data_IF_029324038249
#
_entry.id   IF_029324038249
#
_cell.length_a   1.000
_cell.length_b   1.000
_cell.length_c   1.000
_cell.angle_alpha   90.00
_cell.angle_beta   90.00
_cell.angle_gamma   90.00
#
_symmetry.space_group_name_H-M   'P 1'
#
loop_
_entity.id
_entity.type
_entity.pdbx_description
1 polymer ?
#
# COMPACT_ATOMS: atom_id res chain seq x y z
N UNK A 1 -2.89 5.25 8.72
CA UNK A 1 -2.48 6.59 8.36
C UNK A 1 -1.84 7.05 6.77
N UNK A 2 -2.02 8.10 6.14
CA UNK A 2 -1.05 8.57 5.17
C UNK A 2 -0.32 9.63 5.31
N UNK A 3 1.20 9.24 4.82
CA UNK A 3 2.01 10.31 4.81
C UNK A 3 2.83 10.15 3.15
N UNK A 4 2.94 11.36 2.45
CA UNK A 4 3.72 10.98 1.18
C UNK A 4 3.43 10.51 0.29
N UNK A 5 2.06 10.19 0.37
CA UNK A 5 1.25 9.17 -0.67
C UNK A 5 1.66 7.46 -0.11
N UNK A 6 2.41 7.31 0.68
CA UNK A 6 2.44 6.31 1.56
C UNK A 6 1.40 5.78 2.34
N UNK A 7 0.74 4.95 2.22
CA UNK A 7 0.16 4.61 3.32
C UNK A 7 0.75 3.58 4.49
N UNK A 8 0.76 3.67 5.80
CA UNK A 8 1.48 3.10 6.83
C UNK A 8 0.24 2.64 7.73
N UNK A 9 0.51 1.25 8.51
CA UNK A 9 -0.25 0.39 9.40
C UNK A 9 -0.76 1.96 10.63
N UNK A 10 -1.95 2.03 11.19
CA UNK A 10 -2.84 2.75 12.19
C UNK A 10 -2.49 1.92 13.52
N UNK A 11 -2.82 0.64 13.57
CA UNK A 11 -2.49 0.02 14.60
C UNK A 11 -0.57 -0.63 14.90
N UNK A 12 -0.58 -0.82 16.49
CA UNK A 12 0.72 -1.64 16.64
C UNK A 12 0.95 -2.86 15.72
N UNK A 13 -0.14 -3.74 16.68
CA UNK A 13 -0.15 -5.10 15.86
C UNK A 13 0.58 -5.15 14.15
N UNK A 14 -0.72 -4.21 13.29
CA UNK A 14 -0.26 -4.35 11.82
C UNK A 14 1.51 -3.77 12.05
N UNK A 15 1.46 -2.74 12.66
CA UNK A 15 2.77 -2.25 12.66
C UNK A 15 3.95 -3.41 12.97
N UNK A 16 3.76 -4.55 13.88
CA UNK A 16 4.96 -4.82 13.95
C UNK A 16 4.98 -6.11 13.00
N UNK A 17 3.97 -6.39 12.00
CA UNK A 17 4.02 -7.15 11.00
C UNK A 17 5.02 -6.91 9.63
N UNK A 18 5.37 -5.53 9.97
CA UNK A 18 6.75 -4.84 8.78
C UNK A 18 7.77 -5.11 9.49
N UNK A 19 8.52 -5.81 9.01
CA UNK A 19 10.00 -5.97 9.38
C UNK A 19 10.54 -4.60 10.06
N UNK A 20 10.38 -3.63 8.82
CA UNK A 20 11.21 -2.35 9.09
C UNK A 20 10.76 -1.68 10.28
N UNK A 21 9.48 -1.52 9.92
CA UNK A 21 8.68 -0.57 11.35
C UNK A 21 8.84 -1.02 12.27
N UNK A 22 8.93 -2.78 12.75
CA UNK A 22 9.58 -3.34 13.87
C UNK A 22 10.52 -3.04 14.54
N UNK A 23 11.66 -3.22 13.44
CA UNK A 23 13.23 -2.64 13.80
C UNK A 23 13.14 -1.14 14.33
N UNK A 24 12.24 -0.05 13.62
CA UNK A 24 12.44 0.93 13.76
C UNK A 24 11.75 1.06 15.10
N UNK A 25 10.53 0.93 15.49
CA UNK A 25 9.94 1.30 16.55
C UNK A 25 10.21 0.50 17.59
N UNK A 26 11.23 -0.49 17.79
CA UNK A 26 11.96 -1.32 18.88
C UNK A 26 13.14 -0.19 19.07
N UNK A 27 14.21 0.42 17.72
CA UNK A 27 15.13 1.79 18.48
C UNK A 27 14.03 2.69 19.13
N UNK A 28 13.14 2.88 18.22
CA UNK A 28 12.73 4.09 19.22
C UNK A 28 12.37 3.98 21.26
N UNK A 29 11.92 2.69 20.61
CA UNK A 29 11.68 2.59 22.21
C UNK A 29 12.59 2.00 23.44
N UNK A 30 13.66 1.51 23.19
CA UNK A 30 15.12 1.57 23.61
C UNK A 30 15.76 2.41 24.77
N UNK A 31 15.23 3.41 24.45
CA UNK A 31 15.17 4.14 25.90
C UNK A 31 14.31 4.54 26.68
N UNK A 32 13.22 3.80 26.53
CA UNK A 32 12.42 3.76 27.45
C UNK A 32 12.06 2.28 27.86
N UNK A 33 12.83 1.00 28.85
CA UNK A 33 12.49 0.16 29.33
C UNK A 33 11.58 -0.24 29.27
N UNK A 34 10.51 0.47 30.24
CA UNK A 34 8.83 0.30 30.30
C UNK A 34 8.33 0.23 29.14
N UNK A 35 8.73 0.91 28.05
CA UNK A 35 7.79 0.69 26.65
C UNK A 35 8.37 -0.47 26.10
N UNK A 36 9.97 -0.60 26.12
CA UNK A 36 10.57 -1.65 25.58
C UNK A 36 9.86 -3.19 26.16
N UNK A 37 9.90 -3.38 27.33
CA UNK A 37 9.21 -4.60 27.85
C UNK A 37 7.55 -4.96 27.40
N UNK A 38 6.96 -3.72 27.32
CA UNK A 38 5.31 -3.85 26.82
C UNK A 38 5.50 -3.97 25.38
N UNK A 39 6.68 -3.68 24.51
CA UNK A 39 6.49 -4.20 23.01
C UNK A 39 6.60 -5.44 23.04
N UNK A 40 7.74 -5.94 23.62
CA UNK A 40 8.42 -7.07 24.04
C UNK A 40 7.22 -8.60 24.55
N UNK A 41 6.60 -8.13 25.15
CA UNK A 41 5.17 -8.21 25.65
C UNK A 41 4.42 -8.81 24.62
N UNK A 42 4.27 -7.88 23.70
CA UNK A 42 3.01 -8.25 22.43
C UNK A 42 3.91 -9.02 21.36
N UNK A 43 5.07 -9.00 21.05
CA UNK A 43 5.98 -9.71 19.90
C UNK A 43 5.96 -11.22 20.36
N UNK A 44 6.23 -11.28 21.89
CA UNK A 44 5.97 -12.51 22.64
C UNK A 44 5.21 -13.05 24.10
N UNK A 45 4.42 -12.91 23.76
CA UNK A 45 2.84 -13.40 24.52
C UNK A 45 3.84 -14.24 25.38
N UNK A 46 3.99 -13.74 27.18
CA UNK A 46 4.93 -14.90 27.63
C UNK A 46 3.23 -15.87 28.34
N UNK A 47 4.28 -17.03 28.72
CA UNK A 47 3.45 -18.48 29.51
C UNK A 47 2.30 -17.75 30.49
N UNK A 48 1.41 -18.34 30.40
CA UNK A 48 0.18 -17.91 31.88
C UNK A 48 0.52 -17.61 32.94
N UNK A 49 1.31 -18.94 33.32
CA UNK A 49 2.06 -19.23 34.67
C UNK A 49 2.77 -18.30 35.40
N UNK A 50 3.48 -17.96 33.82
CA UNK A 50 4.92 -16.76 34.66
C UNK A 50 5.03 -15.54 34.62
N UNK A 51 3.38 -14.92 33.98
CA UNK A 51 3.00 -13.70 33.90
C UNK A 51 3.47 -12.62 35.17
N UNK A 52 2.98 -13.03 36.49
CA UNK A 52 3.17 -12.70 37.50
C UNK A 52 4.46 -11.72 37.63
N UNK A 53 5.47 -12.87 37.98
CA UNK A 53 6.37 -13.10 38.49
C UNK A 53 7.32 -12.31 36.92
N UNK A 54 7.27 -12.28 35.68
CA UNK A 54 7.91 -11.76 35.11
C UNK A 54 7.27 -10.08 34.90
N UNK A 55 6.34 -9.70 35.15
CA UNK A 55 5.77 -8.86 34.72
C UNK A 55 5.01 -7.94 35.08
N UNK A 56 3.98 -8.68 36.43
CA UNK A 56 3.11 -7.76 37.42
C UNK A 56 3.74 -7.58 39.28
N UNK A 57 4.84 -8.25 39.66
CA UNK A 57 5.48 -8.24 40.81
C UNK A 57 5.85 -7.22 40.99
N UNK A 58 5.91 -6.39 42.19
CA UNK A 58 7.07 -5.56 42.61
C UNK A 58 8.00 -5.84 42.04
N UNK A 59 9.01 -6.84 42.20
CA UNK A 59 10.45 -6.86 41.78
C UNK A 59 10.64 -7.65 40.20
N UNK A 60 9.30 -7.67 39.49
CA UNK A 60 9.24 -8.11 37.90
C UNK A 60 10.24 -7.49 37.15
N UNK A 61 10.91 -9.07 36.47
CA UNK A 61 12.12 -8.57 35.82
C UNK A 61 12.06 -7.64 34.46
N UNK A 62 10.77 -7.80 34.26
CA UNK A 62 10.21 -6.90 33.40
C UNK A 62 9.06 -6.60 32.73
N UNK A 63 9.26 -5.20 33.88
CA UNK A 63 7.66 -4.65 34.36
C UNK A 63 7.17 -4.28 33.28
N UNK A 64 5.78 -3.51 33.34
CA UNK A 64 5.01 -3.20 32.50
C UNK A 64 3.93 -2.43 33.01
N UNK A 65 3.83 -1.99 32.42
CA UNK A 65 2.56 -0.84 32.86
C UNK A 65 1.07 -1.05 32.39
N UNK A 66 0.16 -1.70 33.76
CA UNK A 66 -1.34 -1.60 33.34
C UNK A 66 -2.08 -1.28 34.10
N UNK A 67 -3.47 -1.22 33.61
CA UNK A 67 -4.24 -1.08 34.54
C UNK A 67 -4.05 -1.26 36.26
N UNK A 68 -4.89 -0.41 37.21
CA UNK A 68 -4.62 -1.13 38.79
C UNK A 68 -5.46 -2.46 38.97
N UNK A 69 -6.68 -2.18 38.10
CA UNK A 69 -7.17 -3.43 37.83
C UNK A 69 -7.19 -4.53 37.89
N UNK A 70 -6.38 -4.42 36.79
CA UNK A 70 -5.48 -6.13 36.36
C UNK A 70 -4.51 -6.32 37.47
N UNK A 71 -3.82 -5.84 37.85
CA UNK A 71 -3.14 -5.44 39.33
C UNK A 71 -3.32 -6.56 40.40
N UNK A 72 -4.21 -5.66 40.72
CA UNK A 72 -5.43 -6.31 41.82
C UNK A 72 -5.84 -7.60 41.65
N UNK A 73 -6.54 -7.84 40.19
CA UNK A 73 -6.97 -9.15 40.18
C UNK A 73 -5.85 -10.49 40.03
N UNK A 74 -4.30 -9.85 39.25
CA UNK A 74 -3.25 -11.07 39.58
C UNK A 74 -2.88 -11.05 41.30
N UNK A 75 -3.22 -10.23 41.98
CA UNK A 75 -2.58 -10.51 43.18
C UNK A 75 -3.49 -11.02 43.89
N UNK A 76 -4.77 -10.86 43.59
CA UNK A 76 -5.95 -11.93 44.07
C UNK A 76 -5.76 -13.26 43.81
N UNK A 77 -5.41 -13.44 42.49
CA UNK A 77 -5.04 -14.93 42.40
C UNK A 77 -3.95 -15.72 42.63
N UNK A 78 -2.72 -14.77 43.02
CA UNK A 78 -1.24 -15.70 43.52
C UNK A 78 -1.71 -16.45 45.19
N UNK A 79 -2.84 -15.02 45.95
CA UNK A 79 -3.20 -15.30 47.35
C UNK A 79 -4.26 -16.87 47.37
N UNK A 80 -4.74 -16.82 46.34
CA UNK A 80 -5.96 -17.41 46.37
C UNK A 80 -6.70 -19.10 45.67
N UNK A 81 -5.47 -19.09 44.64
CA UNK A 81 -5.49 -20.00 43.60
C UNK A 81 -4.11 -20.75 43.64
N UNK A 82 -3.78 -21.95 43.32
CA UNK A 82 -2.57 -23.08 42.79
C UNK A 82 -2.11 -22.19 41.43
N UNK A 83 -0.97 -22.28 41.46
CA UNK A 83 -0.38 -21.54 40.12
C UNK A 83 -0.95 -22.34 38.79
N UNK A 84 -1.33 -23.15 38.65
CA UNK A 84 -2.16 -24.45 38.04
C UNK A 84 -3.08 -23.97 37.38
N UNK A 85 -4.03 -22.65 37.62
CA UNK A 85 -5.48 -22.38 36.95
C UNK A 85 -5.46 -21.73 35.82
N UNK A 86 -4.70 -21.95 34.54
CA UNK A 86 -3.89 -21.52 33.20
C UNK A 86 -5.07 -20.40 32.57
N UNK A 87 -6.46 -21.13 33.25
CA UNK A 87 -7.53 -20.26 32.21
C UNK A 87 -7.65 -19.24 32.44
N UNK A 88 -7.72 -18.91 33.88
CA UNK A 88 -7.51 -17.30 34.67
C UNK A 88 -6.20 -16.76 33.85
N UNK A 89 -4.90 -17.25 34.09
CA UNK A 89 -3.97 -16.53 33.48
C UNK A 89 -3.91 -15.99 32.35
N UNK A 90 -4.58 -16.92 31.79
CA UNK A 90 -4.44 -16.92 29.92
C UNK A 90 -5.72 -15.16 29.88
N UNK A 91 -7.10 -15.49 30.98
CA UNK A 91 -7.57 -14.29 30.61
C UNK A 91 -6.71 -12.92 31.04
N UNK A 92 -5.90 -13.04 32.05
CA UNK A 92 -4.98 -11.72 32.99
C UNK A 92 -3.96 -11.22 31.72
N UNK A 93 -3.74 -12.28 30.47
CA UNK A 93 -3.02 -11.92 29.87
C UNK A 93 -3.34 -11.55 29.10
N UNK A 94 -4.95 -11.47 28.33
CA UNK A 94 -5.85 -11.11 27.17
C UNK A 94 -5.88 -9.64 27.76
N UNK A 95 -6.35 -9.09 28.53
CA UNK A 95 -6.76 -7.65 29.58
C UNK A 95 -5.51 -7.22 29.59
N UNK A 96 -4.11 -7.64 29.79
CA UNK A 96 -2.90 -6.91 29.62
C UNK A 96 -2.27 -6.53 28.47
N UNK A 97 -2.89 -7.76 27.15
CA UNK A 97 -2.08 -7.20 25.76
C UNK A 97 -3.28 -6.15 25.15
N UNK A 98 -4.92 -6.57 25.83
CA UNK A 98 -5.79 -5.46 25.41
C UNK A 98 -5.14 -4.27 26.09
N UNK A 99 -4.96 -3.91 27.27
CA UNK A 99 -4.56 -2.48 27.62
C UNK A 99 -3.37 -2.08 27.07
N UNK A 100 -2.38 -2.54 26.87
CA UNK A 100 -1.35 -1.70 25.86
C UNK A 100 -1.71 -1.79 24.28
N UNK A 101 -1.94 -2.54 24.02
CA UNK A 101 -2.63 -2.87 22.28
C UNK A 101 -3.14 -1.22 22.38
N UNK A 102 -4.06 -0.55 23.22
CA UNK A 102 -4.79 0.22 23.33
C UNK A 102 -4.00 1.47 23.44
N UNK A 103 -2.98 1.44 24.54
CA UNK A 103 -2.11 2.60 25.24
C UNK A 103 -1.19 2.93 23.48
N UNK A 104 -0.20 1.74 22.90
CA UNK A 104 0.09 1.77 22.10
C UNK A 104 -1.01 2.71 20.49
N UNK A 105 -1.90 1.94 20.37
CA UNK A 105 -2.55 2.96 19.28
C UNK A 105 -3.13 4.22 19.33
N UNK A 106 -3.32 4.42 21.01
CA UNK A 106 -4.04 5.59 20.96
C UNK A 106 -2.84 6.81 21.22
N UNK A 107 -1.95 6.73 21.42
CA UNK A 107 -0.39 7.53 21.89
C UNK A 107 0.63 7.12 21.38
N UNK A 108 1.86 5.57 21.30
CA UNK A 108 2.66 5.72 20.90
C UNK A 108 2.82 5.65 19.38
N UNK A 109 2.08 5.06 18.95
CA UNK A 109 1.94 4.70 17.00
C UNK A 109 1.98 6.09 16.63
N UNK A 110 0.73 6.93 17.19
CA UNK A 110 0.87 7.98 16.59
C UNK A 110 1.97 9.18 16.52
N UNK A 111 2.70 9.04 17.94
CA UNK A 111 3.70 9.58 18.20
C UNK A 111 4.91 9.04 17.49
N UNK A 112 5.26 8.02 17.36
CA UNK A 112 6.30 7.37 17.08
C UNK A 112 6.56 7.90 14.94
N UNK A 113 5.17 8.17 14.50
CA UNK A 113 5.21 8.76 13.27
C UNK A 113 5.77 9.75 13.07
N UNK A 114 5.63 10.64 13.92
CA UNK A 114 6.27 12.20 14.37
C UNK A 114 7.67 12.39 14.67
N UNK A 115 8.32 10.78 15.24
CA UNK A 115 9.58 11.56 15.64
C UNK A 115 10.92 11.16 14.75
N UNK A 116 11.52 11.49 14.44
CA UNK A 116 12.47 11.62 13.87
C UNK A 116 13.12 10.37 12.98
N UNK A 117 13.46 9.02 13.77
CA UNK A 117 13.33 7.94 13.35
C UNK A 117 12.32 7.60 12.50
N UNK A 118 11.57 7.53 12.61
CA UNK A 118 10.76 7.60 11.25
C UNK A 118 10.63 8.37 10.55
N UNK A 119 11.06 9.68 10.80
CA UNK A 119 11.03 10.96 9.83
C UNK A 119 11.64 9.92 8.36
N UNK A 120 13.27 10.23 9.26
CA UNK A 120 14.28 10.13 8.19
C UNK A 120 14.43 8.88 6.98
N UNK A 121 13.95 7.81 7.99
CA UNK A 121 13.47 6.30 6.90
C UNK A 121 12.37 6.82 6.24
N UNK A 122 11.16 7.35 6.87
CA UNK A 122 10.12 7.40 5.49
C UNK A 122 10.70 8.17 4.27
N UNK A 123 11.55 9.37 4.94
CA UNK A 123 12.02 10.25 3.47
C UNK A 123 13.13 9.76 2.90
N UNK A 124 13.88 8.51 3.15
CA UNK A 124 14.70 7.58 2.10
C UNK A 124 14.05 6.68 1.66
N UNK A 125 12.75 6.08 2.29
CA UNK A 125 12.13 4.94 1.26
C UNK A 125 11.36 5.37 0.45
N UNK A 126 10.76 6.84 0.65
CA UNK A 126 10.06 7.60 -0.57
C UNK A 126 10.85 8.42 -1.40
N UNK A 127 11.88 8.67 -1.04
CA UNK A 127 12.91 9.11 -2.26
C UNK A 127 13.39 7.71 -3.01
N UNK A 128 13.50 6.45 -2.64
CA UNK A 128 13.72 5.48 -3.44
C UNK A 128 12.92 5.16 -3.94
N UNK A 129 11.32 5.07 -3.51
CA UNK A 129 10.52 4.64 -4.94
C UNK A 129 10.26 5.89 -5.53
N UNK A 130 10.19 7.06 -5.45
CA UNK A 130 9.95 8.13 -6.34
C UNK A 130 11.21 7.93 -7.45
N UNK A 131 12.24 7.60 -7.16
CA UNK A 131 13.55 7.67 -8.12
C UNK A 131 12.77 6.23 -9.38
N UNK A 132 12.20 4.95 -8.32
CA UNK A 132 12.17 3.87 -9.34
C UNK A 132 11.02 4.12 -10.08
N UNK A 133 10.02 5.09 -9.87
CA UNK A 133 8.89 5.71 -10.91
C UNK A 133 9.40 6.42 -11.39
N UNK A 134 10.04 7.27 -11.63
CA UNK A 134 10.88 8.68 -12.50
C UNK A 134 11.48 8.07 -13.64
N UNK A 135 12.45 7.23 -13.14
CA UNK A 135 13.82 7.01 -14.29
C UNK A 135 14.59 7.69 -13.77
N UNK A 136 16.07 7.64 -14.88
CA UNK A 136 17.42 8.17 -15.19
C UNK A 136 17.21 9.88 -15.11
N UNK A 137 17.36 10.46 -14.03
CA UNK A 137 17.66 11.80 -14.30
C UNK A 137 17.78 12.59 -15.36
N UNK A 138 19.15 11.92 -16.00
CA UNK A 138 20.34 12.29 -17.41
C UNK A 138 18.82 11.57 -18.58
N UNK A 139 18.05 11.21 -18.52
CA UNK A 139 17.46 10.54 -19.69
C UNK A 139 16.00 11.30 -19.27
N UNK A 140 15.29 11.94 -18.21
CA UNK A 140 14.60 12.68 -18.12
C UNK A 140 14.89 14.43 -19.15
N UNK A 141 15.87 14.81 -18.10
CA UNK A 141 16.62 15.70 -18.61
C UNK A 141 16.60 15.87 -20.37
N UNK A 142 17.42 14.94 -21.16
CA UNK A 142 17.71 14.47 -22.51
C UNK A 142 16.17 14.39 -23.31
N UNK A 143 14.81 13.67 -22.32
CA UNK A 143 13.73 13.64 -22.84
C UNK A 143 12.85 15.64 -22.95
N UNK A 144 13.27 16.28 -22.23
CA UNK A 144 12.55 17.44 -21.52
C UNK A 144 13.54 18.35 -22.46
N UNK A 145 14.81 18.39 -23.89
CA UNK A 145 15.62 18.84 -24.00
C UNK A 145 15.65 19.97 -23.61
N UNK A 146 16.86 19.91 -22.02
CA UNK A 146 17.37 20.71 -21.45
C UNK A 146 18.75 20.89 -21.88
N UNK A 147 19.71 21.60 -22.02
CA UNK A 147 20.71 21.76 -22.35
C UNK A 147 21.78 20.88 -21.49
N UNK A 148 23.09 20.83 -21.94
CA UNK A 148 24.03 19.99 -21.50
C UNK A 148 24.68 20.51 -20.29
N UNK A 149 24.26 21.96 -19.84
CA UNK A 149 24.50 22.80 -18.50
C UNK A 149 23.39 22.72 -17.44
N UNK A 150 22.78 21.58 -17.56
CA UNK A 150 21.29 21.63 -16.13
C UNK A 150 22.03 20.60 -15.33
N UNK A 151 22.22 21.33 -14.11
CA UNK A 151 22.22 20.36 -12.43
C UNK A 151 21.77 19.28 -12.75
N UNK A 152 22.11 17.96 -13.00
CA UNK A 152 21.26 17.04 -13.21
C UNK A 152 20.50 17.05 -11.27
N UNK A 153 21.37 17.45 -10.13
CA UNK A 153 20.90 17.29 -8.71
C UNK A 153 19.93 18.09 -8.72
N UNK A 154 19.33 19.27 -9.38
CA UNK A 154 18.56 20.47 -8.95
C UNK A 154 17.14 19.55 -9.63
N UNK A 155 16.95 18.78 -10.98
CA UNK A 155 15.72 18.17 -11.65
C UNK A 155 15.83 17.10 -10.85
N UNK A 156 16.50 16.06 -10.29
CA UNK A 156 16.70 14.78 -9.57
C UNK A 156 15.31 15.62 -8.00
N UNK A 157 16.02 16.46 -7.71
CA UNK A 157 15.75 16.98 -6.48
C UNK A 157 14.05 17.81 -6.68
N UNK A 158 13.68 18.50 -8.03
CA UNK A 158 12.60 18.83 -8.30
C UNK A 158 11.67 17.67 -8.67
N UNK A 159 11.81 16.42 -9.12
CA UNK A 159 11.30 15.24 -9.39
C UNK A 159 11.10 14.67 -8.42
N UNK A 160 11.63 14.49 -7.60
CA UNK A 160 11.74 13.88 -6.42
C UNK A 160 10.33 14.50 -4.80
N UNK A 161 10.53 16.14 -4.93
CA UNK A 161 9.64 17.14 -4.28
C UNK A 161 7.96 16.49 -5.03
N UNK A 162 8.03 16.61 -6.28
CA UNK A 162 7.14 16.25 -7.45
C UNK A 162 6.16 15.07 -7.28
N UNK A 163 6.86 13.74 -7.35
CA UNK A 163 7.17 12.48 -6.53
C UNK A 163 6.14 12.10 -5.24
N UNK A 164 6.59 13.19 -3.87
CA UNK A 164 6.21 13.32 -2.76
C UNK A 164 5.09 14.32 -2.24
N UNK A 165 4.42 15.17 -3.61
CA UNK A 165 3.49 15.85 -3.27
C UNK A 165 4.11 17.11 -2.71
N UNK A 166 5.05 17.41 -2.44
CA UNK A 166 5.62 18.69 -1.78
C UNK A 166 5.40 19.87 -2.32
N UNK A 167 4.59 20.43 -3.03
CA UNK A 167 4.53 21.27 -4.21
C UNK A 167 5.16 22.53 -3.94
N UNK A 168 5.25 23.44 -2.42
CA UNK A 168 5.92 24.37 -2.36
C UNK A 168 7.38 24.31 -2.35
N UNK A 169 8.04 23.57 -1.79
CA UNK A 169 9.56 22.85 -2.35
C UNK A 169 10.06 22.49 -3.92
N UNK A 170 8.92 21.42 -4.28
CA UNK A 170 8.91 21.68 -5.88
C UNK A 170 8.65 23.26 -6.38
N UNK A 171 8.27 24.25 -6.21
CA UNK A 171 7.82 25.37 -6.83
C UNK A 171 9.36 26.20 -6.51
N UNK A 172 9.64 26.02 -5.60
CA UNK A 172 10.82 26.93 -4.86
C UNK A 172 12.32 25.98 -5.85
N UNK A 173 12.53 25.10 -5.96
CA UNK A 173 13.24 24.01 -7.08
C UNK A 173 12.57 24.43 -8.22
N UNK A 174 11.55 24.70 -8.38
CA UNK A 174 11.25 25.21 -9.89
C UNK A 174 11.96 26.72 -10.44
N UNK A 175 11.52 27.46 -9.29
CA UNK A 175 12.38 28.80 -9.41
C UNK A 175 13.02 28.80 -9.77
N UNK A 176 14.58 28.49 -8.86
CA UNK A 176 16.08 27.97 -8.85
C UNK A 176 15.93 27.45 -10.06
N UNK A 177 15.84 26.21 -11.05
CA UNK A 177 15.66 25.58 -12.64
C UNK A 177 15.59 27.35 -13.62
N UNK A 178 14.35 27.97 -13.14
CA UNK A 178 14.13 29.11 -14.16
C UNK A 178 15.17 30.48 -13.94
N UNK A 179 15.47 30.60 -12.89
CA UNK A 179 16.46 31.47 -12.76
C UNK A 179 18.21 30.88 -13.28
N UNK A 180 18.37 30.20 -13.33
CA UNK A 180 20.00 29.55 -13.43
C UNK A 180 20.25 28.95 -15.27
N UNK A 181 18.76 29.32 -15.84
CA UNK A 181 19.00 28.77 -17.17
C UNK A 181 17.81 29.31 -18.48
N UNK A 182 18.46 30.60 -18.98
CA UNK A 182 17.91 30.76 -20.20
C UNK A 182 17.30 30.03 -21.50
N UNK A 183 16.71 28.88 -20.93
CA UNK A 183 16.18 28.24 -22.08
C UNK A 183 14.13 28.55 -22.07
N UNK A 184 13.88 28.47 -23.20
CA UNK A 184 12.25 28.90 -23.61
C UNK A 184 11.44 27.95 -23.16
N UNK A 185 11.10 28.13 -21.84
CA UNK A 185 9.91 27.31 -20.89
C UNK A 185 8.62 27.03 -21.23
N UNK A 186 8.58 28.07 -22.26
CA UNK A 186 7.29 28.06 -23.20
C UNK A 186 7.03 26.34 -24.29
N UNK A 187 9.04 26.59 -24.55
CA UNK A 187 8.42 25.04 -25.37
C UNK A 187 8.40 24.03 -24.51
N UNK A 188 8.83 24.05 -23.51
CA UNK A 188 8.68 22.81 -22.38
C UNK A 188 7.38 23.18 -21.80
N UNK A 189 6.62 23.89 -21.85
CA UNK A 189 5.24 23.79 -21.12
C UNK A 189 4.10 23.66 -22.53
N UNK A 190 4.28 23.99 -23.98
CA UNK A 190 4.23 23.49 -24.91
C UNK A 190 4.02 22.01 -25.00
N UNK A 191 5.05 21.25 -24.99
CA UNK A 191 5.54 19.96 -25.07
C UNK A 191 5.08 18.91 -24.13
N UNK A 192 4.95 19.38 -22.73
CA UNK A 192 4.25 18.74 -21.81
C UNK A 192 2.85 18.86 -22.04
N UNK A 193 2.25 20.19 -22.04
CA UNK A 193 0.84 20.12 -22.61
C UNK A 193 0.43 19.30 -23.78
N UNK A 194 1.50 19.16 -25.35
CA UNK A 194 1.07 18.04 -26.44
C UNK A 194 1.13 16.93 -25.79
N UNK A 195 1.78 16.87 -25.14
CA UNK A 195 2.45 15.37 -24.07
C UNK A 195 0.96 15.28 -23.45
N UNK A 196 0.45 15.76 -22.60
CA UNK A 196 -0.86 15.41 -21.31
C UNK A 196 -1.93 14.90 -22.69
N UNK A 197 -1.70 15.75 -23.23
CA UNK A 197 -3.15 15.89 -24.86
C UNK A 197 -2.62 14.29 -25.10
N UNK A 198 -1.32 13.86 -25.81
CA UNK A 198 -0.83 12.70 -26.16
C UNK A 198 -0.86 11.78 -25.14
N UNK A 199 -0.91 11.91 -24.06
CA UNK A 199 -0.81 10.72 -23.11
C UNK A 199 -2.18 10.43 -22.03
N UNK A 200 -3.25 11.52 -22.27
CA UNK A 200 -4.45 10.70 -22.27
C UNK A 200 -5.08 10.21 -23.88
N UNK A 201 -4.32 10.27 -24.74
CA UNK A 201 -4.88 9.40 -26.08
C UNK A 201 -3.74 8.12 -26.12
N UNK A 202 -2.58 7.84 -25.42
CA UNK A 202 -1.07 7.30 -25.90
C UNK A 202 -1.48 5.59 -24.80
N UNK A 203 -1.88 5.53 -23.67
CA UNK A 203 -2.61 4.05 -23.28
C UNK A 203 -3.79 4.10 -23.54
N UNK A 204 -3.37 2.83 -24.12
CA UNK A 204 -4.61 1.66 -24.38
C UNK A 204 -5.79 1.62 -22.82
N UNK A 205 -6.98 1.83 -22.78
CA UNK A 205 -7.69 1.69 -22.04
C UNK A 205 -7.58 0.55 -21.04
N UNK A 206 -6.99 -0.60 -21.45
CA UNK A 206 -6.43 -1.87 -21.65
C UNK A 206 -5.08 -1.78 -20.58
N UNK A 207 -4.46 -0.77 -20.08
CA UNK A 207 -2.93 -0.62 -19.41
C UNK A 207 -3.70 0.37 -18.19
N UNK A 208 -4.75 1.10 -17.94
CA UNK A 208 -5.43 1.47 -17.25
C UNK A 208 -6.23 0.46 -16.11
N UNK A 209 -6.97 -0.54 -17.22
CA UNK A 209 -7.66 -1.33 -15.97
C UNK A 209 -7.20 -2.57 -15.86
N UNK A 210 -6.10 -2.96 -16.18
CA UNK A 210 -5.33 -4.25 -15.76
C UNK A 210 -6.56 -5.21 -16.24
N UNK A 211 -6.39 -5.25 -18.08
CA UNK A 211 -6.92 -5.98 -18.56
C UNK A 211 -6.48 -6.00 -20.16
N UNK A 212 -6.04 -7.18 -20.30
CA UNK A 212 -5.16 -6.78 -21.44
C UNK A 212 -5.82 -7.88 -22.80
N UNK A 213 -6.07 -7.11 -23.60
CA UNK A 213 -6.93 -7.51 -24.83
C UNK A 213 -6.32 -7.85 -26.48
N UNK A 214 -4.68 -8.50 -26.14
CA UNK A 214 -4.12 -8.36 -26.86
C UNK A 214 -4.98 -10.02 -27.91
N UNK A 215 -4.32 -9.85 -29.81
CA UNK A 215 -5.84 -11.11 -30.03
C UNK A 215 -5.47 -12.20 -29.34
N UNK A 216 -3.59 -12.67 -29.60
CA UNK A 216 -3.54 -13.86 -29.03
C UNK A 216 -3.99 -14.75 -27.06
N UNK A 217 -3.72 -13.13 -26.77
CA UNK A 217 -4.63 -13.53 -25.40
C UNK A 217 -6.19 -14.05 -25.32
N UNK A 218 -7.07 -13.19 -26.07
CA UNK A 218 -8.48 -13.34 -26.64
C UNK A 218 -8.45 -14.70 -27.15
N UNK A 219 -7.80 -14.91 -28.26
CA UNK A 219 -7.63 -16.31 -29.33
C UNK A 219 -7.81 -17.17 -27.78
N UNK A 220 -6.80 -17.27 -26.82
CA UNK A 220 -6.78 -18.28 -25.93
C UNK A 220 -7.55 -18.28 -24.83
N UNK A 221 -8.44 -17.28 -24.56
CA UNK A 221 -9.88 -17.38 -24.30
C UNK A 221 -10.92 -17.98 -24.52
N UNK A 222 -10.94 -18.32 -25.94
CA UNK A 222 -11.85 -19.17 -26.63
C UNK A 222 -12.60 -17.88 -27.60
N UNK A 223 -12.23 -16.81 -27.55
CA UNK A 223 -12.80 -15.62 -28.58
C UNK A 223 -12.88 -16.05 -30.29
N UNK A 224 -13.27 -16.05 -31.44
CA UNK A 224 -12.93 -15.88 -32.78
C UNK A 224 -13.23 -14.98 -33.47
N UNK A 225 -13.50 -13.39 -32.93
CA UNK A 225 -13.65 -12.59 -33.56
C UNK A 225 -12.68 -11.39 -32.95
N UNK A 226 -11.55 -11.57 -32.67
CA UNK A 226 -10.46 -11.24 -31.74
C UNK A 226 -10.41 -9.29 -32.41
N UNK A 227 -10.16 -9.50 -33.76
CA UNK A 227 -10.01 -8.26 -34.49
C UNK A 227 -11.04 -7.65 -34.48
N UNK A 228 -12.81 -7.58 -33.99
CA UNK A 228 -13.09 -6.90 -34.42
C UNK A 228 -13.93 -6.21 -33.44
N UNK A 229 -13.38 -4.74 -33.65
CA UNK A 229 -13.77 -3.69 -32.60
C UNK A 229 -14.92 -3.57 -31.39
N UNK A 230 -15.77 -3.98 -32.07
CA UNK A 230 -17.34 -3.60 -31.00
C UNK A 230 -17.32 -4.76 -29.64
N UNK A 231 -16.62 -6.08 -30.40
CA UNK A 231 -16.19 -7.53 -29.39
C UNK A 231 -15.40 -6.75 -28.61
N UNK A 232 -14.35 -6.29 -28.85
CA UNK A 232 -12.66 -5.77 -27.89
C UNK A 232 -13.22 -4.93 -26.69
N UNK A 233 -14.49 -3.62 -27.35
CA UNK A 233 -15.10 -2.71 -26.32
C UNK A 233 -16.10 -3.90 -25.47
N UNK A 234 -16.87 -4.78 -25.62
CA UNK A 234 -17.98 -5.53 -25.39
C UNK A 234 -17.17 -6.29 -24.00
N UNK A 235 -15.63 -6.84 -24.57
CA UNK A 235 -15.04 -7.78 -23.34
C UNK A 235 -14.45 -6.59 -22.72
N UNK A 236 -14.01 -5.43 -23.07
CA UNK A 236 -13.32 -4.44 -22.29
C UNK A 236 -14.53 -4.14 -20.63
N UNK A 237 -15.41 -3.98 -20.92
CA UNK A 237 -16.41 -3.14 -20.15
C UNK A 237 -16.73 -4.60 -19.48
N UNK A 238 -17.25 -6.01 -19.94
CA UNK A 238 -17.31 -6.58 -19.31
C UNK A 238 -15.55 -7.67 -18.07
N UNK A 239 -15.04 -7.21 -18.61
CA UNK A 239 -13.57 -7.42 -17.50
C UNK A 239 -13.73 -6.30 -16.37
N UNK A 240 -14.02 -5.21 -17.07
CA UNK A 240 -13.76 -3.74 -15.66
C UNK A 240 -15.38 -4.39 -15.08
N UNK A 241 -16.36 -4.34 -15.48
CA UNK A 241 -17.39 -5.10 -14.62
C UNK A 241 -16.90 -6.17 -13.80
N UNK A 242 -15.76 -7.00 -14.06
CA UNK A 242 -15.59 -7.91 -13.27
C UNK A 242 -14.85 -7.54 -11.98
N UNK A 243 -13.66 -6.71 -12.51
CA UNK A 243 -12.88 -6.15 -11.11
C UNK A 243 -13.27 -4.85 -10.48
N UNK A 244 -14.39 -4.66 -10.63
CA UNK A 244 -15.66 -3.56 -9.96
C UNK A 244 -16.62 -3.87 -8.93
N UNK A 245 -16.73 -5.67 -9.02
CA UNK A 245 -17.50 -6.25 -8.86
C UNK A 245 -19.23 -6.19 -9.14
N UNK A 246 -19.31 -5.53 -10.11
CA UNK A 246 -20.53 -4.75 -10.81
C UNK A 246 -21.33 -6.13 -11.39
N UNK A 247 -22.51 -7.23 -10.30
CA UNK A 247 -22.75 -7.95 -11.06
C UNK A 247 -24.11 -8.02 -12.13
N UNK A 248 -24.82 -6.98 -12.08
CA UNK A 248 -25.89 -6.66 -13.25
C UNK A 248 -24.76 -6.24 -14.72
N UNK A 249 -23.98 -5.29 -14.38
CA UNK A 249 -23.67 -5.06 -15.53
C UNK A 249 -22.19 -5.98 -16.35
N UNK A 250 -21.48 -7.19 -15.61
CA UNK A 250 -21.28 -8.80 -16.43
C UNK A 250 -22.07 -9.12 -16.83
N UNK A 251 -23.88 -9.42 -16.61
CA UNK A 251 -24.57 -10.15 -16.94
C UNK A 251 -25.13 -9.56 -18.09
N UNK A 252 -24.68 -7.82 -18.18
CA UNK A 252 -25.40 -6.94 -19.53
C UNK A 252 -24.48 -7.35 -20.80
N UNK A 253 -23.06 -7.03 -20.08
CA UNK A 253 -22.01 -6.90 -21.26
C UNK A 253 -21.61 -8.60 -22.09
N UNK A 254 -22.22 -9.45 -20.51
CA UNK A 254 -21.73 -10.73 -21.35
C UNK A 254 -22.84 -11.53 -22.26
N UNK A 255 -23.87 -10.97 -22.40
CA UNK A 255 -24.71 -10.94 -23.73
C UNK A 255 -24.79 -10.75 -24.80
N UNK A 256 -23.61 -8.98 -24.45
CA UNK A 256 -23.18 -8.24 -25.86
C UNK A 256 -22.38 -9.28 -26.51
N UNK A 257 -21.25 -9.62 -25.91
CA UNK A 257 -20.61 -10.51 -26.25
C UNK A 257 -20.56 -11.68 -27.13
N UNK A 258 -21.77 -12.42 -26.37
CA UNK A 258 -22.17 -13.49 -26.93
C UNK A 258 -22.88 -13.22 -28.11
N UNK A 259 -23.67 -11.62 -28.52
CA UNK A 259 -24.34 -11.50 -29.47
C UNK A 259 -23.18 -11.69 -30.75
N UNK A 260 -22.23 -10.91 -30.15
CA UNK A 260 -21.03 -10.62 -31.16
C UNK A 260 -19.62 -11.98 -31.70
N UNK A 261 -20.13 -13.11 -30.81
CA UNK A 261 -19.21 -13.96 -30.89
C UNK A 261 -20.07 -15.03 -31.74
N UNK A 262 -19.35 -15.79 -33.25
CA UNK A 262 -20.07 -16.81 -33.65
C UNK A 262 -20.49 -17.58 -32.68
N UNK A 263 -21.63 -18.60 -33.44
CA UNK A 263 -22.32 -19.77 -32.20
C UNK A 263 -21.42 -20.86 -32.15
N UNK A 264 -20.44 -21.19 -33.26
CA UNK A 264 -19.11 -22.16 -33.11
C UNK A 264 -18.09 -21.41 -32.19
N UNK A 265 -18.13 -20.48 -31.47
CA UNK A 265 -17.50 -19.60 -30.55
C UNK A 265 -17.00 -20.29 -29.21
N UNK A 266 -16.09 -20.96 -28.37
CA UNK A 266 -16.07 -21.12 -27.76
C UNK A 266 -16.79 -20.20 -25.91
N UNK A 267 -15.92 -19.09 -26.61
CA UNK A 267 -16.10 -18.10 -25.18
C UNK A 267 -18.06 -17.75 -25.40
N UNK A 268 -18.40 -17.86 -26.47
CA UNK A 268 -19.88 -17.28 -26.80
C UNK A 268 -20.99 -18.81 -25.80
N UNK A 269 -20.33 -19.75 -25.91
CA UNK A 269 -20.56 -20.67 -25.21
C UNK A 269 -20.63 -21.19 -23.80
N UNK A 270 -19.27 -20.79 -22.98
CA UNK A 270 -19.25 -20.74 -21.47
C UNK A 270 -20.54 -19.93 -20.93
N UNK A 271 -20.44 -20.43 -19.59
CA UNK A 271 -20.66 -19.69 -18.36
C UNK A 271 -19.90 -18.46 -18.45
N UNK A 272 -20.98 -17.13 -17.74
CA UNK A 272 -20.23 -15.97 -16.68
C UNK A 272 -18.93 -16.73 -16.44
N UNK A 273 -19.42 -17.59 -15.21
CA UNK A 273 -17.84 -18.23 -14.50
C UNK A 273 -17.00 -18.94 -14.60
N UNK A 274 -17.10 -19.36 -16.03
CA UNK A 274 -16.21 -20.10 -16.75
C UNK A 274 -15.25 -19.36 -17.18
N UNK A 275 -16.28 -18.03 -18.17
CA UNK A 275 -15.58 -17.17 -19.19
C UNK A 275 -14.59 -16.61 -17.90
N UNK A 276 -14.83 -15.89 -16.97
CA UNK A 276 -14.07 -15.01 -15.82
C UNK A 276 -12.70 -15.93 -15.55
N UNK A 277 -13.29 -16.83 -15.03
CA UNK A 277 -12.55 -18.23 -14.47
C UNK A 277 -10.77 -17.96 -16.03
N UNK A 278 -11.33 -18.40 -16.58
CA UNK A 278 -10.49 -18.36 -17.93
C UNK A 278 -9.37 -17.16 -18.60
N UNK A 279 -11.03 -16.19 -18.54
CA UNK A 279 -9.82 -14.75 -18.78
C UNK A 279 -8.89 -14.64 -17.42
N UNK A 280 -8.82 -14.81 -15.94
CA UNK A 280 -7.89 -14.69 -15.32
C UNK A 280 -6.74 -15.27 -15.59
N UNK A 281 -6.99 -17.00 -16.28
CA UNK A 281 -5.76 -17.86 -16.24
C UNK A 281 -5.24 -18.02 -17.62
N UNK A 282 -5.78 -17.00 -18.09
CA UNK A 282 -5.11 -16.64 -19.93
C UNK A 282 -4.54 -15.03 -19.76
N UNK A 283 -4.73 -14.60 -18.57
CA UNK A 283 -3.95 -13.33 -18.22
C UNK A 283 -4.89 -12.00 -18.91
N UNK A 284 -5.88 -12.09 -19.23
CA UNK A 284 -7.20 -11.06 -20.05
C UNK A 284 -7.15 -10.34 -19.02
N UNK A 285 -7.70 -11.05 -17.54
CA UNK A 285 -7.88 -10.12 -16.28
C UNK A 285 -7.34 -10.32 -15.24
N UNK A 286 -6.16 -9.63 -14.74
CA UNK A 286 -4.91 -9.21 -14.02
C UNK A 286 -5.35 -8.70 -13.12
N UNK A 287 -5.81 -9.06 -11.49
CA UNK A 287 -6.13 -8.59 -10.08
C UNK A 287 -4.86 -7.85 -9.63
N UNK A 288 -3.44 -8.10 -9.92
CA UNK A 288 -2.08 -7.66 -9.67
C UNK A 288 -2.55 -6.02 -9.78
N UNK A 289 -3.36 -5.53 -11.04
CA UNK A 289 -3.25 -4.10 -11.14
C UNK A 289 -4.32 -2.97 -10.70
N UNK A 290 -5.61 -3.86 -10.18
CA UNK A 290 -6.38 -3.24 -9.18
C UNK A 290 -6.52 -3.26 -7.80
N UNK A 291 -5.12 -3.27 -7.30
CA UNK A 291 -4.72 -3.79 -5.59
C UNK A 291 -4.71 -2.32 -4.98
N UNK A 292 -4.08 -1.22 -5.84
CA UNK A 292 -3.79 0.42 -5.47
C UNK A 292 -4.69 1.79 -6.20
N UNK A 293 -5.63 1.60 -6.31
CA UNK A 293 -6.23 2.76 -6.83
C UNK A 293 -7.93 2.70 -6.37
N UNK A 294 -8.77 1.97 -5.89
CA UNK A 294 -9.83 1.73 -5.33
C UNK A 294 -10.11 1.73 -3.97
N UNK A 295 -9.81 2.45 -3.18
CA UNK A 295 -10.46 3.00 -1.76
C UNK A 295 -10.71 3.76 -1.74
N UNK A 296 -11.93 4.81 -1.55
CA UNK A 296 -13.00 5.77 -1.15
C UNK A 296 -14.00 5.11 -1.10
N UNK A 297 -14.96 5.55 -0.35
CA UNK A 297 -14.89 6.63 1.05
C UNK A 297 -13.93 6.39 1.92
#
# INVERSE_FOLDING_TARGET
MKKDRITYPDGILDLLKVPELRRLIRQDMGSSPLLANELEFLLSPPIPSEVYVKYLSPDAENPVKVADQIRQAASQMMRGTSSADLDKWSKIVALMRKDIIKRFDSKIVPAFYQRDIFRKWHEQTAIAKAKANMGDPKKVAKKLDLDEHYDANILEKYMIAQALGRTDEAAKIEKKLREGHATDLRHIEHQVRKRKEKEATGKTEAERTGVDLTPAKLLNCGFRNVSEKKLREAIMKFSTAVLTAKKADQKAFFKKIQALEPESGIARNMTIENLVKTMRKKGVINEGVYKYDVYKP
#
